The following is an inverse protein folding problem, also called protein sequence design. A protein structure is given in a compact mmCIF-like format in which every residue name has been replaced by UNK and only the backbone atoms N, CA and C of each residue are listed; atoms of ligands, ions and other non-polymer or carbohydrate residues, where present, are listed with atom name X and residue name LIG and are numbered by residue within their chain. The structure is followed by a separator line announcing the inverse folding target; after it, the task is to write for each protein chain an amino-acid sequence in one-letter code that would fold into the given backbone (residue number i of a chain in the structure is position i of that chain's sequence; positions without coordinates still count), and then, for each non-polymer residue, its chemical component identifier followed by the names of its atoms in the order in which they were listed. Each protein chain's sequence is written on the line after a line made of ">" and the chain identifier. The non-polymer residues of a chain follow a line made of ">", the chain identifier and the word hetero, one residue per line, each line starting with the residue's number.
data_IF_541335320626
#
_entry.id   IF_541335320626
#
_cell.length_a   1.000
_cell.length_b   1.000
_cell.length_c   1.000
_cell.angle_alpha   90.00
_cell.angle_beta   90.00
_cell.angle_gamma   90.00
#
_symmetry.space_group_name_H-M   'P 1'
#
loop_
_entity.id
_entity.type
_entity.pdbx_description
1 polymer ?
#
# COMPACT_ATOMS: atom_id res chain seq x y z
N UNK A 1 -85.94 -38.10 18.02
CA UNK A 1 -84.92 -38.07 16.93
C UNK A 1 -84.29 -36.88 17.30
N UNK A 2 -82.70 -37.46 18.44
CA UNK A 2 -82.01 -36.15 18.53
C UNK A 2 -81.06 -36.33 17.55
N UNK A 3 -80.85 -35.23 16.74
CA UNK A 3 -79.63 -35.02 15.38
C UNK A 3 -78.03 -35.21 16.45
N UNK A 4 -77.54 -36.05 15.67
CA UNK A 4 -75.93 -36.03 16.19
C UNK A 4 -75.30 -34.80 15.24
N UNK A 5 -74.74 -33.76 16.01
CA UNK A 5 -74.11 -33.00 15.35
C UNK A 5 -72.85 -33.33 15.36
N UNK A 6 -71.65 -33.72 14.30
CA UNK A 6 -70.47 -33.89 14.09
C UNK A 6 -70.07 -32.39 14.52
N UNK A 7 -68.93 -32.68 15.00
CA UNK A 7 -68.02 -31.07 14.71
C UNK A 7 -66.92 -31.47 13.32
N UNK A 8 -67.44 -30.25 12.92
CA UNK A 8 -66.60 -30.72 11.61
C UNK A 8 -65.32 -29.48 12.54
N UNK A 9 -63.86 -30.61 11.80
CA UNK A 9 -62.57 -30.08 12.12
C UNK A 9 -61.70 -29.43 11.65
N UNK A 10 -61.24 -27.70 12.69
CA UNK A 10 -60.88 -26.73 12.00
C UNK A 10 -60.22 -27.10 10.70
N UNK A 11 -60.29 -26.73 9.49
CA UNK A 11 -59.57 -26.81 8.65
C UNK A 11 -58.15 -26.06 8.93
N UNK A 12 -57.16 -26.75 8.61
CA UNK A 12 -56.03 -26.10 8.78
C UNK A 12 -55.32 -25.30 7.95
N UNK A 13 -54.97 -24.36 8.04
CA UNK A 13 -54.48 -23.53 7.58
C UNK A 13 -53.27 -23.71 6.99
N UNK A 14 -53.02 -23.46 5.51
CA UNK A 14 -52.06 -23.88 4.65
C UNK A 14 -50.24 -23.59 5.44
N UNK A 15 -49.72 -23.91 5.59
CA UNK A 15 -48.24 -23.58 5.61
C UNK A 15 -47.87 -22.34 5.19
N UNK A 16 -47.46 -21.17 6.35
CA UNK A 16 -46.61 -20.08 6.08
C UNK A 16 -45.51 -20.36 5.31
N UNK A 17 -45.63 -19.99 4.02
CA UNK A 17 -44.37 -19.95 3.34
C UNK A 17 -42.71 -19.33 3.71
N UNK A 18 -41.84 -19.95 4.13
CA UNK A 18 -40.49 -19.68 4.51
C UNK A 18 -39.97 -19.30 3.45
N UNK A 19 -39.52 -17.81 3.72
CA UNK A 19 -38.44 -17.19 2.54
C UNK A 19 -36.99 -17.22 2.71
N UNK A 20 -36.75 -17.99 4.50
CA UNK A 20 -35.34 -17.58 4.81
C UNK A 20 -34.13 -18.47 4.19
N UNK A 21 -34.95 -20.01 3.15
CA UNK A 21 -33.81 -20.19 2.32
C UNK A 21 -33.25 -19.60 1.19
N UNK A 22 -34.27 -18.74 0.69
CA UNK A 22 -33.69 -18.07 -0.53
C UNK A 22 -33.11 -16.59 -0.01
N UNK A 23 -33.65 -15.88 0.80
CA UNK A 23 -32.72 -15.31 1.58
C UNK A 23 -31.02 -15.29 2.06
N UNK A 24 -30.95 -16.61 2.74
CA UNK A 24 -29.72 -16.85 3.02
C UNK A 24 -28.90 -17.51 1.54
N UNK A 25 -29.58 -18.37 0.61
CA UNK A 25 -28.78 -18.26 -0.91
C UNK A 25 -28.56 -16.99 -1.46
N UNK A 26 -29.16 -16.01 -1.73
CA UNK A 26 -29.15 -14.65 -1.99
C UNK A 26 -27.59 -13.92 -1.12
N UNK A 27 -27.47 -13.93 0.72
CA UNK A 27 -26.44 -13.21 1.10
C UNK A 27 -24.99 -14.02 0.67
N UNK A 28 -25.30 -15.73 0.57
CA UNK A 28 -24.16 -15.88 0.02
C UNK A 28 -23.37 -15.79 -1.02
N UNK A 29 -24.13 -15.56 -1.92
CA UNK A 29 -23.44 -15.11 -3.48
C UNK A 29 -23.09 -13.69 -3.44
N UNK A 30 -23.88 -12.80 -2.77
CA UNK A 30 -23.32 -11.62 -2.22
C UNK A 30 -21.43 -12.04 -1.83
N UNK A 31 -21.67 -12.75 -0.93
CA UNK A 31 -20.37 -12.90 -0.07
C UNK A 31 -19.31 -13.61 -0.90
N UNK A 32 -19.79 -14.00 -1.70
CA UNK A 32 -18.64 -14.25 -3.13
C UNK A 32 -17.77 -13.42 -3.22
N UNK A 33 -18.49 -12.23 -3.95
CA UNK A 33 -18.01 -10.76 -3.78
C UNK A 33 -17.66 -10.02 -2.85
N UNK A 34 -18.26 -9.60 -2.42
CA UNK A 34 -17.95 -8.86 -0.49
C UNK A 34 -17.75 -10.22 0.32
N UNK A 35 -16.39 -10.20 0.46
CA UNK A 35 -15.47 -11.03 1.40
C UNK A 35 -16.21 -10.73 2.75
N UNK A 36 -16.80 -9.60 3.65
CA UNK A 36 -17.32 -9.31 4.67
C UNK A 36 -18.37 -10.05 4.82
N UNK A 37 -19.55 -10.53 3.98
CA UNK A 37 -20.99 -10.98 3.73
C UNK A 37 -20.49 -12.29 4.13
N UNK A 38 -19.64 -12.90 3.98
CA UNK A 38 -19.99 -14.96 4.17
C UNK A 38 -20.01 -14.95 5.29
N UNK A 39 -19.67 -14.63 6.59
CA UNK A 39 -20.11 -14.94 7.73
C UNK A 39 -22.01 -14.79 8.05
N UNK A 40 -22.05 -14.02 7.79
CA UNK A 40 -23.68 -13.84 7.51
C UNK A 40 -24.30 -14.67 6.51
N UNK A 41 -23.68 -15.14 5.51
CA UNK A 41 -24.48 -15.99 4.64
C UNK A 41 -24.22 -17.35 5.23
N UNK A 42 -23.47 -17.74 6.11
CA UNK A 42 -22.97 -19.43 6.34
C UNK A 42 -24.12 -18.98 7.79
N UNK A 43 -24.19 -18.33 8.63
CA UNK A 43 -25.49 -18.18 9.65
C UNK A 43 -26.51 -18.48 9.31
N UNK A 44 -26.56 -17.62 8.12
CA UNK A 44 -28.42 -17.72 7.22
C UNK A 44 -28.38 -19.14 7.13
N UNK A 45 -27.71 -19.41 6.61
CA UNK A 45 -27.87 -21.08 5.48
C UNK A 45 -27.64 -22.21 6.59
N UNK A 46 -26.95 -22.02 7.99
CA UNK A 46 -27.20 -22.69 9.05
C UNK A 46 -28.61 -23.04 9.20
N UNK A 47 -29.02 -21.45 9.70
CA UNK A 47 -30.59 -21.29 10.18
C UNK A 47 -32.07 -21.61 9.18
N UNK A 48 -31.24 -21.39 7.83
CA UNK A 48 -32.17 -22.20 7.39
C UNK A 48 -32.19 -23.81 6.82
N UNK A 49 -30.81 -24.22 7.51
CA UNK A 49 -30.80 -25.69 6.82
C UNK A 49 -31.77 -26.44 8.63
N UNK A 50 -31.41 -25.81 9.84
CA UNK A 50 -32.18 -26.36 10.94
C UNK A 50 -33.63 -25.98 10.37
N UNK A 51 -34.30 -25.00 10.22
CA UNK A 51 -35.66 -24.43 9.75
C UNK A 51 -36.40 -25.95 8.82
N UNK A 52 -35.93 -26.00 7.64
CA UNK A 52 -36.00 -26.99 6.49
C UNK A 52 -36.16 -27.78 7.08
N UNK A 53 -35.67 -28.45 8.31
CA UNK A 53 -35.61 -29.68 8.94
C UNK A 53 -37.15 -29.98 9.02
N UNK A 54 -37.91 -29.02 9.74
CA UNK A 54 -39.67 -29.74 9.87
C UNK A 54 -39.93 -30.18 8.36
N UNK A 55 -41.25 -31.20 8.57
CA UNK A 55 -41.66 -31.73 7.31
C UNK A 55 -42.56 -30.82 6.48
N UNK A 56 -42.82 -29.49 7.30
CA UNK A 56 -43.87 -28.48 6.22
C UNK A 56 -42.72 -27.77 5.78
N UNK A 57 -42.02 -27.79 5.35
CA UNK A 57 -40.99 -27.09 4.50
C UNK A 57 -39.54 -27.70 3.65
N UNK A 58 -40.05 -29.03 3.63
CA UNK A 58 -39.23 -29.71 3.15
C UNK A 58 -38.82 -30.02 1.75
N UNK A 59 -39.58 -29.44 1.08
CA UNK A 59 -39.79 -28.65 -0.29
C UNK A 59 -38.44 -27.44 -0.77
N UNK A 60 -38.14 -26.87 0.53
CA UNK A 60 -37.26 -25.92 0.40
C UNK A 60 -35.82 -26.33 0.42
N UNK A 61 -35.69 -27.43 1.12
CA UNK A 61 -34.33 -28.44 1.57
C UNK A 61 -33.05 -28.03 0.34
N UNK A 62 -33.70 -27.74 -0.45
CA UNK A 62 -32.53 -28.22 -1.65
C UNK A 62 -31.79 -26.76 -1.51
N UNK A 63 -32.62 -26.01 -1.50
CA UNK A 63 -31.95 -24.66 -1.80
C UNK A 63 -31.10 -23.69 -0.24
N UNK A 64 -31.52 -24.45 1.03
CA UNK A 64 -30.96 -24.54 2.44
C UNK A 64 -29.28 -25.28 1.69
N UNK A 65 -29.25 -26.45 1.13
CA UNK A 65 -27.92 -27.07 1.05
C UNK A 65 -27.55 -26.25 -0.24
N UNK A 66 -27.54 -25.72 -1.20
CA UNK A 66 -27.27 -25.21 -2.03
C UNK A 66 -26.75 -23.99 -1.21
N UNK A 67 -27.19 -22.93 -0.50
CA UNK A 67 -26.29 -22.28 0.15
C UNK A 67 -25.54 -22.56 1.28
N UNK A 68 -25.72 -23.44 1.97
CA UNK A 68 -24.60 -23.70 3.05
C UNK A 68 -23.31 -24.25 1.69
N UNK A 69 -23.47 -25.22 1.02
CA UNK A 69 -22.37 -24.98 0.06
C UNK A 69 -21.36 -23.78 -0.29
N UNK A 70 -22.05 -23.13 -1.08
CA UNK A 70 -21.59 -21.95 -1.89
C UNK A 70 -21.01 -20.90 -0.43
N UNK A 71 -21.62 -20.99 1.04
CA UNK A 71 -21.35 -20.45 1.79
C UNK A 71 -19.62 -21.08 2.27
N UNK A 72 -19.49 -21.82 2.24
CA UNK A 72 -18.43 -22.93 2.57
C UNK A 72 -17.27 -22.25 1.55
N UNK A 73 -17.72 -22.08 0.12
CA UNK A 73 -16.66 -21.63 -0.77
C UNK A 73 -16.51 -20.31 -0.68
N UNK A 74 -17.17 -19.10 0.77
CA UNK A 74 -16.56 -18.02 0.78
C UNK A 74 -15.44 -17.72 1.73
N UNK A 75 -15.04 -19.14 2.38
CA UNK A 75 -13.45 -18.86 2.98
C UNK A 75 -12.76 -19.05 1.89
N UNK A 76 -12.85 -19.82 1.15
CA UNK A 76 -11.55 -20.24 -0.05
C UNK A 76 -11.41 -18.71 -0.46
N UNK A 77 -12.11 -17.62 -1.29
CA UNK A 77 -12.17 -16.36 -1.80
C UNK A 77 -11.43 -15.46 -0.58
N UNK A 78 -11.36 -15.71 0.21
CA UNK A 78 -10.26 -14.51 1.12
C UNK A 78 -8.74 -14.87 0.73
N UNK A 79 -8.26 -15.81 1.20
CA UNK A 79 -6.65 -16.47 0.38
C UNK A 79 -6.80 -16.20 -0.95
N UNK A 80 -7.54 -15.81 -1.94
CA UNK A 80 -7.12 -15.83 -3.47
C UNK A 80 -7.01 -14.34 -3.61
N UNK A 81 -7.88 -13.86 -3.02
CA UNK A 81 -7.89 -12.22 -3.02
C UNK A 81 -6.68 -11.28 -2.30
N UNK A 82 -6.44 -12.23 -0.85
CA UNK A 82 -5.46 -12.42 -0.21
C UNK A 82 -3.96 -12.20 -0.94
N UNK A 83 -4.03 -13.49 -1.53
CA UNK A 83 -2.38 -13.25 -2.75
C UNK A 83 -2.67 -12.26 -3.56
N UNK A 84 -3.45 -11.75 -4.28
CA UNK A 84 -3.64 -10.95 -5.09
C UNK A 84 -3.48 -9.51 -4.41
N UNK A 85 -3.77 -9.00 -3.41
CA UNK A 85 -4.09 -7.85 -2.63
C UNK A 85 -2.93 -7.28 -1.45
N UNK A 86 -1.98 -8.70 -0.96
CA UNK A 86 -0.71 -8.41 -0.54
C UNK A 86 0.17 -8.00 -1.29
N UNK A 87 0.69 -8.65 -2.28
CA UNK A 87 2.07 -8.34 -3.01
C UNK A 87 1.86 -6.81 -3.75
N UNK A 88 0.49 -6.58 -4.39
CA UNK A 88 0.39 -5.23 -4.54
C UNK A 88 0.49 -3.91 -3.54
N UNK A 89 0.12 -4.49 -2.25
CA UNK A 89 -0.27 -3.31 -1.19
C UNK A 89 1.49 -3.09 -0.83
N UNK A 90 2.56 -4.10 -0.72
CA UNK A 90 3.60 -3.50 -0.32
C UNK A 90 4.24 -2.81 -1.83
N UNK A 91 3.95 -2.82 -2.48
CA UNK A 91 4.99 -2.71 -3.64
C UNK A 91 4.42 -0.96 -3.84
N UNK A 92 3.17 -1.04 -3.08
CA UNK A 92 2.43 0.57 -3.04
C UNK A 92 3.18 1.24 -1.93
N UNK A 93 3.20 0.66 -1.18
CA UNK A 93 3.76 1.06 -0.17
C UNK A 93 5.51 1.36 -0.19
N UNK A 94 6.61 0.64 -0.97
CA UNK A 94 7.51 1.06 -0.96
C UNK A 94 7.45 2.18 -2.06
N UNK A 95 6.63 2.38 -3.40
CA UNK A 95 6.78 3.23 -4.01
C UNK A 95 6.64 4.64 -3.31
N UNK A 96 5.43 4.62 -1.96
CA UNK A 96 5.62 5.77 -1.54
C UNK A 96 5.97 6.36 -0.92
N UNK A 97 7.08 5.63 -0.22
CA UNK A 97 8.33 5.73 0.10
C UNK A 97 9.23 6.63 -0.90
N UNK A 98 9.40 5.50 -1.63
CA UNK A 98 10.45 6.39 -2.64
C UNK A 98 10.01 7.73 -3.38
N UNK A 99 8.94 8.02 -3.51
CA UNK A 99 8.81 9.05 -3.98
C UNK A 99 8.47 10.10 -2.93
N UNK A 100 8.84 9.73 -1.45
CA UNK A 100 8.97 10.79 -0.63
C UNK A 100 10.46 11.25 -0.79
N UNK A 101 11.50 10.97 -0.65
CA UNK A 101 12.41 11.54 -1.08
C UNK A 101 12.49 11.72 -2.35
N UNK A 102 12.15 11.74 -3.84
CA UNK A 102 12.01 12.06 -5.55
C UNK A 102 11.73 13.28 -5.38
N UNK A 103 10.67 13.79 -4.47
CA UNK A 103 9.64 14.72 -3.96
C UNK A 103 10.64 15.69 -3.27
N UNK A 104 11.09 15.58 -1.95
CA UNK A 104 11.72 16.40 -1.41
C UNK A 104 13.14 16.69 -1.71
N UNK A 105 13.84 16.04 -3.19
CA UNK A 105 14.75 16.66 -3.84
C UNK A 105 14.75 17.41 -4.85
N UNK A 106 13.18 17.04 -5.39
CA UNK A 106 13.02 17.93 -6.50
C UNK A 106 12.71 19.20 -5.74
N UNK A 107 11.95 19.17 -4.66
CA UNK A 107 12.00 20.80 -3.65
C UNK A 107 13.25 21.38 -3.71
N UNK A 108 14.23 20.79 -3.15
CA UNK A 108 15.72 21.76 -3.20
C UNK A 108 16.24 21.70 -4.30
N UNK A 109 15.79 21.05 -5.40
CA UNK A 109 16.91 21.08 -6.95
C UNK A 109 16.00 22.76 -7.55
N UNK A 110 14.64 22.91 -7.21
CA UNK A 110 14.05 24.37 -7.59
C UNK A 110 14.25 25.18 -6.74
N UNK A 111 14.52 25.23 -5.34
CA UNK A 111 15.57 26.42 -4.59
C UNK A 111 16.99 26.29 -5.07
N UNK A 112 17.67 25.23 -5.25
CA UNK A 112 19.00 25.78 -5.77
C UNK A 112 18.73 26.54 -7.35
N UNK A 113 17.69 26.51 -8.23
CA UNK A 113 17.61 26.77 -9.38
C UNK A 113 17.31 28.48 -9.38
N UNK A 114 16.45 28.22 -7.71
CA UNK A 114 15.93 30.56 -7.66
C UNK A 114 17.72 30.50 -7.15
N UNK A 115 18.01 30.41 -6.48
CA UNK A 115 19.02 30.82 -5.53
C UNK A 115 19.95 31.09 -6.91
N UNK A 116 20.59 30.31 -7.85
CA UNK A 116 21.62 30.20 -9.16
C UNK A 116 21.06 31.55 -9.98
N UNK A 117 19.67 31.56 -10.14
CA UNK A 117 19.02 32.88 -10.73
C UNK A 117 19.15 34.26 -10.28
N UNK A 118 19.28 34.02 -9.14
CA UNK A 118 18.98 35.31 -8.03
C UNK A 118 20.87 35.96 -7.75
N UNK A 119 21.31 34.91 -8.38
CA UNK A 119 23.58 35.39 -7.61
C UNK A 119 24.16 34.98 -6.68
N UNK A 120 22.96 34.15 -5.44
CA UNK A 120 23.04 33.64 -4.35
C UNK A 120 24.32 32.39 -4.60
N UNK A 121 25.10 32.27 -3.52
CA UNK A 121 25.77 31.75 -3.60
C UNK A 121 24.96 30.28 -2.92
N UNK A 122 25.18 28.95 -3.36
CA UNK A 122 24.98 28.08 -3.08
C UNK A 122 25.60 27.49 -2.50
N UNK A 123 25.51 26.88 -1.01
CA UNK A 123 26.73 26.33 -0.15
C UNK A 123 26.40 25.30 0.94
N UNK A 124 25.10 25.61 1.81
CA UNK A 124 24.49 24.38 2.34
C UNK A 124 22.94 24.20 2.45
N UNK A 125 22.58 22.88 2.79
CA UNK A 125 21.09 22.86 2.94
C UNK A 125 20.30 23.95 3.83
N UNK A 126 21.10 24.40 4.91
CA UNK A 126 20.29 25.40 6.24
C UNK A 126 20.69 26.56 5.60
N UNK A 127 21.73 26.98 4.24
CA UNK A 127 21.30 28.50 4.32
C UNK A 127 20.67 28.73 2.83
N UNK A 128 19.88 27.21 2.58
CA UNK A 128 19.43 27.25 1.13
C UNK A 128 17.48 27.40 1.93
N UNK A 129 17.66 27.18 3.20
CA UNK A 129 16.17 26.67 3.88
C UNK A 129 15.43 25.38 3.44
N UNK A 130 16.32 24.91 3.04
CA UNK A 130 16.10 23.03 3.07
C UNK A 130 15.67 22.29 4.05
N UNK A 131 14.13 22.40 4.65
CA UNK A 131 13.63 21.37 5.59
C UNK A 131 13.21 19.99 5.47
N UNK A 132 13.32 18.95 5.15
CA UNK A 132 12.31 17.73 4.94
C UNK A 132 11.67 17.79 6.21
N UNK A 133 10.32 17.03 5.94
CA UNK A 133 9.00 16.94 6.62
C UNK A 133 9.63 16.34 8.43
N UNK A 134 9.04 16.50 9.29
CA UNK A 134 9.39 16.34 10.91
C UNK A 134 9.65 15.02 10.88
N UNK A 135 8.88 14.04 9.92
CA UNK A 135 9.12 12.63 10.04
C UNK A 135 9.74 12.07 9.14
N UNK A 136 11.00 12.35 8.71
CA UNK A 136 11.76 12.30 7.66
C UNK A 136 13.18 10.94 7.53
N UNK A 137 12.78 9.87 6.45
CA UNK A 137 13.09 8.65 6.56
C UNK A 137 14.54 8.41 6.28
N UNK A 138 14.92 9.78 5.52
CA UNK A 138 15.95 9.84 5.01
C UNK A 138 17.41 10.30 5.08
N UNK A 139 18.23 10.32 5.23
CA UNK A 139 19.64 11.51 5.12
C UNK A 139 19.50 11.94 4.12
N UNK A 140 19.86 13.48 3.79
CA UNK A 140 20.07 14.35 2.69
C UNK A 140 21.46 14.61 2.44
N UNK A 141 21.88 14.32 1.86
CA UNK A 141 23.19 14.58 1.72
C UNK A 141 23.83 15.80 0.73
N UNK A 142 24.32 16.98 0.80
CA UNK A 142 25.28 17.99 0.04
C UNK A 142 26.58 17.76 -0.26
N UNK A 143 27.03 17.81 1.15
CA UNK A 143 28.72 17.32 1.52
C UNK A 143 28.71 16.64 2.41
N UNK A 144 29.37 15.45 2.54
CA UNK A 144 29.99 14.82 3.72
C UNK A 144 31.54 15.02 4.55
N UNK A 145 31.65 15.15 5.14
CA UNK A 145 30.56 14.60 6.39
C UNK A 145 29.84 16.09 6.87
N UNK A 146 29.97 17.43 6.38
CA UNK A 146 29.96 18.34 7.12
C UNK A 146 28.30 18.98 6.20
N UNK A 147 27.14 18.38 5.06
CA UNK A 147 26.25 19.34 5.05
C UNK A 147 25.19 18.23 4.97
N UNK A 148 25.29 17.29 6.06
CA UNK A 148 23.93 16.29 6.13
C UNK A 148 23.05 16.23 7.11
N UNK A 149 21.59 15.65 6.13
CA UNK A 149 20.84 16.13 7.33
C UNK A 149 20.25 14.85 8.06
N UNK A 150 20.29 14.93 8.89
CA UNK A 150 20.42 13.12 9.38
C UNK A 150 18.69 12.71 9.19
N UNK A 151 18.47 11.35 9.49
CA UNK A 151 17.48 10.71 9.78
C UNK A 151 16.51 11.22 10.48
N UNK A 152 14.95 11.91 10.81
CA UNK A 152 14.61 11.87 11.77
C UNK A 152 14.23 10.80 13.27
N UNK A 153 14.42 11.06 14.29
CA UNK A 153 14.28 10.41 15.54
C UNK A 153 13.12 9.34 14.80
N UNK A 154 12.05 9.31 14.27
CA UNK A 154 11.08 8.27 14.38
C UNK A 154 11.34 6.78 13.42
N UNK A 155 12.74 7.03 13.00
CA UNK A 155 13.81 5.72 12.37
C UNK A 155 14.76 5.61 12.46
N UNK A 156 15.36 4.12 12.84
CA UNK A 156 16.80 3.85 12.64
C UNK A 156 17.73 5.17 12.29
N UNK A 157 18.61 5.41 12.97
CA UNK A 157 19.79 6.32 12.59
C UNK A 157 20.21 5.52 11.43
N UNK A 158 21.23 6.29 10.70
CA UNK A 158 22.11 5.73 9.58
C UNK A 158 23.22 6.70 10.25
N UNK A 159 24.00 5.39 10.13
CA UNK A 159 25.70 6.05 10.72
C UNK A 159 26.32 6.58 8.88
N UNK A 160 27.18 7.51 9.28
CA UNK A 160 27.86 8.17 8.09
C UNK A 160 29.13 7.46 7.75
N UNK A 161 28.97 6.36 8.30
CA UNK A 161 30.10 5.43 7.35
C UNK A 161 29.30 4.58 6.32
N UNK A 162 28.06 4.31 6.84
CA UNK A 162 26.80 3.38 5.98
C UNK A 162 26.83 4.07 4.93
N UNK A 163 26.26 5.78 5.21
CA UNK A 163 25.83 6.10 4.01
C UNK A 163 26.94 6.98 3.01
N UNK A 164 28.03 7.10 3.88
CA UNK A 164 29.57 6.82 2.27
C UNK A 164 29.70 5.45 1.54
N UNK A 165 29.37 4.33 2.43
CA UNK A 165 29.79 3.11 1.41
C UNK A 165 28.40 2.98 0.93
N UNK A 166 27.79 3.07 0.98
CA UNK A 166 26.19 3.28 -0.15
C UNK A 166 26.55 4.45 -1.34
N UNK A 167 26.85 5.62 -0.76
CA UNK A 167 27.01 6.72 -1.99
C UNK A 167 28.26 6.00 -2.70
N UNK A 168 29.32 5.10 -2.33
CA UNK A 168 30.60 4.86 -3.34
C UNK A 168 30.15 3.90 -4.10
N UNK A 169 28.98 2.71 -2.97
CA UNK A 169 28.50 1.57 -4.45
C UNK A 169 27.45 2.24 -5.11
N UNK A 170 26.97 3.50 -5.33
CA UNK A 170 25.46 4.21 -6.12
C UNK A 170 27.10 4.97 -7.03
N UNK A 171 28.35 5.31 -6.72
CA UNK A 171 28.89 5.79 -7.63
C UNK A 171 28.72 7.09 -8.24
N UNK A 172 27.72 8.00 -6.77
CA UNK A 172 27.69 8.97 -7.11
C UNK A 172 28.55 9.80 -5.61
N UNK A 173 29.13 11.01 -6.18
CA UNK A 173 29.56 12.33 -5.58
C UNK A 173 28.40 13.28 -5.03
N UNK A 174 28.26 13.51 -4.52
CA UNK A 174 27.12 14.73 -3.93
C UNK A 174 28.03 15.72 -3.03
N UNK A 175 27.88 17.26 -4.04
CA UNK A 175 28.23 18.41 -4.05
C UNK A 175 27.77 19.31 -4.66
N UNK A 176 28.64 20.47 -4.63
CA UNK A 176 28.33 21.73 -5.30
C UNK A 176 30.08 21.72 -5.54
N UNK A 177 30.16 21.91 -7.17
CA UNK A 177 31.26 22.08 -7.70
C UNK A 177 31.47 23.18 -9.10
N UNK A 178 32.83 24.20 -8.88
CA UNK A 178 32.67 25.25 -9.49
C UNK A 178 31.49 26.21 -9.00
N UNK A 179 31.26 27.64 -9.43
CA UNK A 179 31.30 29.29 -8.56
C UNK A 179 29.94 29.40 -9.52
N UNK A 180 28.82 29.54 -8.41
CA UNK A 180 27.75 29.86 -9.13
C UNK A 180 28.00 31.51 -10.00
N UNK A 181 26.90 31.89 -11.12
CA UNK A 181 26.08 30.88 -11.46
C UNK A 181 26.43 29.68 -12.52
N UNK A 182 27.79 29.31 -12.71
CA UNK A 182 28.10 28.04 -13.25
C UNK A 182 27.92 26.83 -12.68
N UNK A 183 27.72 26.47 -11.15
CA UNK A 183 27.90 25.82 -10.55
C UNK A 183 27.21 24.36 -11.00
N UNK A 184 27.61 23.16 -10.78
CA UNK A 184 27.19 22.09 -10.64
C UNK A 184 26.73 21.20 -9.27
N UNK A 185 25.80 21.34 -8.90
CA UNK A 185 25.25 21.35 -8.08
C UNK A 185 24.21 19.28 -7.84
N UNK A 186 24.97 18.51 -7.28
CA UNK A 186 24.43 17.33 -6.87
C UNK A 186 24.01 16.85 -5.90
N UNK A 187 22.91 16.67 -4.78
CA UNK A 187 22.13 16.23 -3.50
C UNK A 187 21.76 14.99 -3.78
N UNK A 188 21.92 14.37 -2.69
CA UNK A 188 21.57 12.74 -2.43
C UNK A 188 20.60 12.73 -1.52
N UNK A 189 19.64 11.77 -1.10
CA UNK A 189 19.24 10.97 -0.18
C UNK A 189 19.37 10.03 0.29
N UNK A 190 19.60 9.42 1.03
CA UNK A 190 19.86 8.04 1.21
C UNK A 190 19.03 7.21 2.65
N UNK A 191 18.15 6.17 2.27
CA UNK A 191 17.65 5.64 3.47
C UNK A 191 17.05 4.22 3.17
N UNK A 192 16.83 3.37 4.19
CA UNK A 192 16.21 2.18 3.93
C UNK A 192 14.68 2.01 3.18
N UNK A 193 14.13 1.41 2.46
CA UNK A 193 12.81 1.20 2.18
C UNK A 193 11.81 0.54 2.90
N UNK A 194 12.93 -0.80 2.44
CA UNK A 194 12.26 -1.77 3.02
C UNK A 194 12.67 -2.80 4.01
N UNK A 195 13.46 -1.64 4.50
CA UNK A 195 14.31 -2.59 6.54
C UNK A 195 14.66 -3.37 5.94
N UNK A 196 16.00 -3.73 4.91
CA UNK A 196 16.86 -5.16 4.85
C UNK A 196 18.55 -4.15 5.16
N UNK A 197 19.70 -4.91 4.92
CA UNK A 197 20.78 -4.24 5.21
C UNK A 197 21.42 -3.80 4.19
N UNK A 198 20.84 -2.93 3.09
CA UNK A 198 20.90 -2.07 1.67
C UNK A 198 20.30 -1.45 2.70
N UNK A 199 21.13 0.29 1.65
CA UNK A 199 20.75 1.45 0.98
C UNK A 199 20.32 1.55 0.35
N UNK A 200 19.04 2.00 0.21
CA UNK A 200 18.44 2.81 -1.14
C UNK A 200 18.78 4.14 -1.60
N UNK A 201 19.53 4.63 -2.49
CA UNK A 201 20.47 5.67 -3.13
C UNK A 201 19.72 6.63 -4.13
N UNK A 202 19.24 7.73 -3.69
CA UNK A 202 18.37 8.71 -4.74
C UNK A 202 19.10 10.48 -5.02
N UNK A 203 19.63 10.25 -6.56
CA UNK A 203 20.41 11.37 -6.59
C UNK A 203 19.20 12.52 -7.45
N UNK A 204 19.52 13.93 -7.37
CA UNK A 204 19.40 14.97 -8.38
C UNK A 204 20.51 16.01 -8.80
N UNK A 205 20.53 16.47 -9.65
CA UNK A 205 21.47 17.09 -10.21
C UNK A 205 21.14 18.36 -10.80
N UNK A 206 22.29 19.59 -11.09
CA UNK A 206 21.78 20.41 -12.22
C UNK A 206 22.58 20.60 -13.15
N UNK A 207 23.49 18.98 -13.59
CA UNK A 207 23.67 18.60 -14.80
C UNK A 207 23.43 17.78 -15.46
N UNK A 208 23.39 17.19 -16.33
CA UNK A 208 23.54 15.91 -17.00
C UNK A 208 24.18 15.04 -16.39
N UNK A 209 23.79 13.28 -15.89
CA UNK A 209 24.60 12.48 -15.54
C UNK A 209 24.54 11.16 -16.34
N UNK A 210 25.70 10.35 -15.88
CA UNK A 210 25.01 9.07 -16.58
C UNK A 210 24.89 7.82 -15.68
N UNK A 211 24.02 6.95 -15.66
CA UNK A 211 23.57 5.81 -14.68
C UNK A 211 24.85 5.03 -14.91
N UNK A 212 24.99 4.05 -13.74
CA UNK A 212 25.92 2.71 -14.06
C UNK A 212 25.80 2.02 -15.34
N UNK A 213 24.32 1.90 -15.54
CA UNK A 213 24.08 1.12 -16.89
C UNK A 213 24.33 1.77 -18.07
N UNK A 214 25.02 2.76 -18.25
CA UNK A 214 24.96 3.86 -19.52
C UNK A 214 23.84 4.49 -19.60
N UNK A 215 22.64 5.08 -18.76
CA UNK A 215 21.96 5.29 -19.56
C UNK A 215 22.04 6.88 -19.32
N UNK A 216 21.75 8.04 -19.94
CA UNK A 216 21.76 9.31 -19.30
C UNK A 216 20.38 9.87 -18.59
N UNK A 217 20.64 10.46 -17.59
CA UNK A 217 19.92 11.02 -16.41
C UNK A 217 19.77 12.62 -16.98
N UNK A 218 18.86 12.84 -17.39
CA UNK A 218 18.71 14.25 -17.44
C UNK A 218 18.68 14.74 -15.81
N UNK A 219 19.72 16.55 -16.19
CA UNK A 219 19.18 17.41 -15.65
C UNK A 219 17.74 17.76 -14.39
N UNK A 220 17.71 17.87 -13.17
CA UNK A 220 16.90 17.93 -12.36
C UNK A 220 15.96 16.72 -12.42
N UNK A 221 16.04 15.25 -12.74
CA UNK A 221 15.40 14.14 -12.59
C UNK A 221 15.91 13.42 -11.23
N UNK A 222 15.20 13.24 -10.86
CA UNK A 222 15.46 12.06 -9.30
C UNK A 222 15.94 10.59 -10.04
N UNK A 223 17.12 10.43 -9.95
CA UNK A 223 17.16 9.01 -10.02
C UNK A 223 17.56 7.87 -8.98
N UNK A 224 17.19 7.05 -8.95
CA UNK A 224 17.16 5.31 -8.02
C UNK A 224 18.64 4.87 -8.64
N UNK A 225 19.80 5.28 -7.72
CA UNK A 225 20.92 4.23 -8.73
C UNK A 225 21.12 2.84 -8.03
N UNK A 226 20.45 2.89 -6.44
CA UNK A 226 20.49 1.26 -5.91
C UNK A 226 18.64 1.52 -5.61
N UNK A 227 18.13 0.44 -6.41
CA UNK A 227 17.04 -0.59 -6.32
C UNK A 227 16.64 -1.74 -5.92
N UNK A 228 16.64 -2.21 -4.62
CA UNK A 228 16.88 -3.42 -3.89
C UNK A 228 15.77 -3.53 -3.86
N UNK A 229 14.58 -2.88 -3.40
CA UNK A 229 13.12 -3.23 -3.10
C UNK A 229 12.53 -4.71 -3.45
N UNK A 230 12.38 -5.50 -3.19
CA UNK A 230 11.61 -6.39 -3.61
C UNK A 230 10.64 -6.44 -4.20
N UNK A 231 9.90 -6.37 -5.19
CA UNK A 231 9.01 -6.65 -6.17
C UNK A 231 8.10 -7.90 -5.76
#
# INVERSE_FOLDING_TARGET
>A
MRAVTTPIAPESSPPKKTVLPGVALGFTIAGLCIVCLWPVGLVLAILAMVKTGKPEHAGRRGLAIAALCVAGLGLFTIGIQAAIAIPNFVSFQARSKQAECKVNLKAFFGTVRAYVVDNHPVDSFAMMGFEPGPRNRYAYVLRMPEDVIPVAGAFPALDPEAIQAALDQAGVEPGVEGTCPDCSVTAVCVGNVDNDDTLDVWSISTVDRTAANGDTIPLGTPYNHVNDVRE
#
